data_IF_366450024931
#
_entry.id   IF_366450024931
#
_cell.length_a   1.000
_cell.length_b   1.000
_cell.length_c   1.000
_cell.angle_alpha   90.00
_cell.angle_beta   90.00
_cell.angle_gamma   90.00
#
_symmetry.space_group_name_H-M   'P 1'
#
loop_
_entity.id
_entity.type
_entity.pdbx_description
1 polymer ?
#
# COMPACT_ATOMS: atom_id res chain seq x y z
N UNK A 1 -4.16 -10.66 14.41
CA UNK A 1 -4.33 -9.43 15.20
C UNK A 1 -5.16 -8.91 14.59
N UNK A 2 -6.36 -8.57 14.29
CA UNK A 2 -7.54 -7.97 14.01
C UNK A 2 -8.01 -7.53 12.33
N UNK A 3 -6.57 -7.91 12.01
CA UNK A 3 -6.72 -7.47 10.37
C UNK A 3 -7.43 -7.84 9.78
N UNK A 4 -8.62 -7.15 8.58
CA UNK A 4 -8.70 -7.95 7.76
C UNK A 4 -8.28 -7.93 6.14
N UNK A 5 -8.24 -9.13 5.34
CA UNK A 5 -7.24 -8.87 4.37
C UNK A 5 -8.25 -8.70 3.26
N UNK A 6 -7.94 -7.66 2.61
CA UNK A 6 -9.01 -7.33 1.69
C UNK A 6 -8.19 -7.24 0.02
N UNK A 7 -7.17 -7.59 0.12
CA UNK A 7 -6.35 -8.17 -1.34
C UNK A 7 -5.24 -8.65 -1.09
N UNK A 8 -4.74 -9.49 -2.12
CA UNK A 8 -3.36 -10.35 -1.78
C UNK A 8 -2.67 -9.74 -2.92
N UNK A 9 -1.70 -9.49 -2.99
CA UNK A 9 -0.45 -9.28 -4.03
C UNK A 9 -0.91 -7.61 -5.27
N UNK A 10 -1.78 -6.98 -4.17
CA UNK A 10 -2.47 -5.90 -4.84
C UNK A 10 -1.67 -4.92 -5.85
N UNK A 11 -1.51 -4.83 -7.03
CA UNK A 11 -0.92 -3.49 -8.17
C UNK A 11 -1.66 -2.38 -7.81
N UNK A 12 -0.96 -1.31 -7.55
CA UNK A 12 -1.22 -0.15 -8.02
C UNK A 12 -0.27 0.38 -8.86
N UNK A 13 -0.62 2.17 -9.55
CA UNK A 13 -0.08 2.65 -10.52
C UNK A 13 0.80 3.72 -9.85
N UNK A 14 2.04 4.08 -9.90
CA UNK A 14 2.73 5.68 -9.54
C UNK A 14 3.10 6.30 -10.88
N UNK A 15 2.74 7.41 -10.49
CA UNK A 15 3.64 8.23 -11.58
C UNK A 15 4.35 9.48 -11.01
N UNK A 16 5.79 9.59 -12.29
CA UNK A 16 6.42 10.50 -11.81
C UNK A 16 6.93 11.17 -12.77
N UNK A 17 7.23 12.60 -12.98
CA UNK A 17 7.32 13.65 -13.82
C UNK A 17 9.14 13.55 -14.12
N UNK A 18 9.23 13.43 -15.20
CA UNK A 18 10.44 13.46 -15.52
C UNK A 18 10.76 15.07 -16.46
N UNK A 19 11.36 15.99 -16.67
CA UNK A 19 10.99 16.90 -17.82
C UNK A 19 9.99 17.15 -18.22
N UNK A 20 8.75 17.63 -17.33
CA UNK A 20 7.25 17.84 -18.14
C UNK A 20 6.79 16.57 -18.50
N UNK A 21 7.27 15.15 -18.58
CA UNK A 21 6.89 13.95 -19.17
C UNK A 21 5.90 12.86 -18.16
N UNK A 22 4.75 12.72 -17.96
CA UNK A 22 4.70 11.84 -17.05
C UNK A 22 4.95 10.31 -17.16
N UNK A 23 6.23 9.70 -15.93
CA UNK A 23 6.06 8.65 -16.33
C UNK A 23 5.22 7.65 -15.57
N UNK A 24 4.72 6.14 -15.51
CA UNK A 24 3.93 5.49 -14.93
C UNK A 24 5.07 4.67 -14.36
N UNK A 25 4.57 3.78 -13.28
CA UNK A 25 5.25 2.70 -12.83
C UNK A 25 4.48 1.51 -11.76
N UNK A 26 4.35 0.83 -12.05
CA UNK A 26 3.66 -0.73 -11.30
C UNK A 26 4.07 -0.40 -9.89
N UNK A 27 3.40 -0.43 -8.68
CA UNK A 27 3.95 -1.02 -7.18
C UNK A 27 2.97 -2.12 -7.31
N UNK A 28 3.71 -3.26 -6.71
CA UNK A 28 3.19 -4.38 -5.60
C UNK A 28 3.51 -4.48 -4.47
N UNK A 29 2.28 -4.17 -3.59
CA UNK A 29 2.02 -4.74 -2.32
C UNK A 29 1.68 -6.36 -1.82
N UNK A 30 1.86 -6.83 -0.86
CA UNK A 30 1.66 -8.04 -0.42
C UNK A 30 0.30 -8.38 -0.62
N UNK A 31 0.17 -7.55 0.52
CA UNK A 31 -1.39 -7.50 1.44
C UNK A 31 -2.30 -6.20 1.33
N UNK A 32 -3.54 -5.82 0.73
CA UNK A 32 -4.25 -4.72 1.37
C UNK A 32 -4.53 -5.43 2.39
N UNK A 33 -5.00 -4.33 3.30
CA UNK A 33 -5.56 -4.96 5.01
C UNK A 33 -6.41 -3.69 5.53
N UNK A 34 -7.20 -3.95 6.33
CA UNK A 34 -8.17 -2.87 6.92
C UNK A 34 -8.36 -2.96 8.56
N UNK A 35 -8.31 -1.84 9.57
CA UNK A 35 -8.73 -2.26 10.82
C UNK A 35 -9.15 -0.99 11.34
N UNK A 36 -10.46 -1.19 11.74
CA UNK A 36 -10.86 -0.06 12.13
C UNK A 36 -11.21 1.02 11.68
N UNK A 37 -11.50 1.10 10.32
CA UNK A 37 -12.12 1.45 9.25
C UNK A 37 -10.90 2.57 8.64
N UNK A 38 -9.32 1.81 9.07
CA UNK A 38 -8.01 2.02 8.25
C UNK A 38 -8.08 1.08 7.53
N UNK A 39 -7.31 1.63 6.23
CA UNK A 39 -6.89 0.78 5.17
C UNK A 39 -5.25 0.97 5.23
N UNK A 40 -4.75 -0.10 4.98
CA UNK A 40 -3.03 -0.42 5.01
C UNK A 40 -2.55 -1.34 4.29
N UNK A 41 -1.43 -0.71 3.11
CA UNK A 41 -1.00 -2.03 2.51
C UNK A 41 0.66 -2.60 3.68
N UNK A 42 0.65 -3.80 3.58
CA UNK A 42 1.53 -4.70 4.18
C UNK A 42 2.29 -5.18 3.73
N UNK A 43 3.71 -5.02 3.62
CA UNK A 43 4.87 -5.92 2.81
C UNK A 43 5.10 -6.91 4.37
N UNK A 44 5.35 -7.93 3.54
CA UNK A 44 5.50 -9.15 4.74
C UNK A 44 6.74 -10.01 3.85
N UNK A 45 7.85 -10.03 5.36
CA UNK A 45 8.87 -10.64 4.98
C UNK A 45 9.21 -11.29 5.63
N UNK A 46 10.07 -12.45 5.42
CA UNK A 46 10.41 -13.62 6.22
C UNK A 46 12.00 -14.02 6.01
N UNK A 47 12.35 -14.83 7.07
CA UNK A 47 13.70 -15.35 6.82
C UNK A 47 14.42 -14.81 7.96
N UNK A 48 15.70 -15.38 8.37
CA UNK A 48 16.68 -14.79 9.41
C UNK A 48 17.11 -13.31 9.65
N UNK A 49 17.40 -13.60 8.00
CA UNK A 49 17.78 -11.75 7.64
C UNK A 49 16.50 -10.97 7.12
N UNK A 50 15.35 -11.11 7.99
CA UNK A 50 14.12 -10.33 7.38
C UNK A 50 13.95 -8.71 7.32
N UNK A 51 14.07 -7.69 6.25
CA UNK A 51 14.69 -6.44 6.10
C UNK A 51 14.06 -6.02 7.33
N UNK A 52 14.77 -4.94 8.16
CA UNK A 52 13.92 -4.09 8.89
C UNK A 52 14.04 -2.85 8.14
N UNK A 53 13.20 -2.14 9.21
CA UNK A 53 12.96 -0.81 8.73
C UNK A 53 14.50 0.23 8.65
N UNK A 54 15.47 -0.26 9.61
CA UNK A 54 16.89 0.26 9.16
C UNK A 54 17.47 -0.17 7.83
N UNK A 55 16.82 -1.05 7.24
CA UNK A 55 17.20 -1.77 5.68
C UNK A 55 16.56 -0.10 4.63
N UNK A 56 17.76 0.53 4.17
CA UNK A 56 16.97 1.39 2.88
C UNK A 56 16.10 0.77 2.05
N UNK A 57 16.09 -0.18 1.37
CA UNK A 57 15.28 -1.22 0.12
C UNK A 57 13.79 -1.11 0.99
N UNK A 58 13.91 -1.57 2.39
CA UNK A 58 12.61 -1.69 2.98
C UNK A 58 11.85 -0.52 3.28
N UNK A 59 12.80 0.34 3.63
CA UNK A 59 12.14 1.78 4.35
C UNK A 59 11.32 2.44 2.72
N UNK A 60 12.54 2.39 1.89
CA UNK A 60 12.10 3.11 0.58
C UNK A 60 10.59 2.24 0.08
N UNK A 61 10.83 1.34 0.07
CA UNK A 61 9.31 0.28 -0.53
C UNK A 61 8.60 0.81 0.08
N UNK A 62 8.26 0.68 0.92
CA UNK A 62 7.28 1.33 2.05
C UNK A 62 6.59 2.50 1.99
N UNK A 63 8.12 3.52 2.25
CA UNK A 63 7.44 4.71 1.82
C UNK A 63 6.42 4.87 -0.33
N UNK A 64 7.18 4.00 -1.15
CA UNK A 64 6.38 4.42 -2.11
C UNK A 64 4.76 3.67 -2.09
N UNK A 65 5.15 2.94 -1.02
CA UNK A 65 3.61 2.63 -1.32
C UNK A 65 3.00 2.92 -0.15
N UNK A 66 3.26 3.92 0.36
CA UNK A 66 2.63 4.68 1.24
C UNK A 66 2.00 6.13 0.13
N UNK A 67 2.99 6.53 -0.66
CA UNK A 67 2.46 7.50 -1.85
C UNK A 67 2.14 7.04 -3.00
N UNK A 68 1.43 5.64 -2.86
CA UNK A 68 0.99 5.01 -4.25
C UNK A 68 -0.25 4.68 -4.13
N UNK A 69 -0.52 4.61 -3.04
CA UNK A 69 -2.08 3.63 -2.53
C UNK A 69 -2.35 4.84 -1.88
N UNK A 70 -3.91 4.32 -2.19
CA UNK A 70 -5.29 5.11 -1.06
C UNK A 70 -5.28 4.67 0.44
N UNK A 71 -4.01 5.15 1.03
CA UNK A 71 -4.37 3.92 2.21
C UNK A 71 -4.06 4.76 3.31
N UNK A 72 -4.28 4.42 4.85
CA UNK A 72 -4.04 5.19 5.78
C UNK A 72 -2.47 4.80 6.31
N UNK A 73 -2.09 3.89 5.81
CA UNK A 73 -0.91 3.83 6.99
C UNK A 73 -0.17 2.10 5.72
N UNK A 74 1.38 2.19 6.27
CA UNK A 74 2.27 1.09 5.61
C UNK A 74 2.13 0.10 6.78
N UNK A 75 1.83 -1.22 6.37
CA UNK A 75 2.72 -1.81 7.66
C UNK A 75 4.18 -3.13 7.00
N UNK A 76 5.05 -3.37 8.00
CA UNK A 76 5.87 -4.50 8.41
C UNK A 76 4.97 -5.85 9.11
N UNK A 77 5.31 -6.45 8.46
CA UNK A 77 4.64 -8.01 8.95
C UNK A 77 6.07 -9.08 8.99
N UNK A 78 6.41 -8.88 10.01
CA UNK A 78 7.78 -9.86 10.39
C UNK A 78 7.58 -11.15 11.00
N UNK A 79 7.65 -12.15 9.98
CA UNK A 79 7.24 -13.36 10.17
C UNK A 79 8.22 -13.97 10.82
N UNK A 80 9.54 -13.88 11.15
CA UNK A 80 10.10 -14.46 12.30
C UNK A 80 9.88 -14.05 13.29
N UNK A 81 9.83 -12.83 13.79
CA UNK A 81 9.24 -12.80 15.41
C UNK A 81 7.90 -12.22 15.21
N UNK A 82 6.87 -13.04 14.32
CA UNK A 82 5.75 -12.95 14.51
C UNK A 82 5.17 -11.48 15.04
N UNK A 83 5.31 -10.15 14.36
CA UNK A 83 5.49 -9.16 14.62
C UNK A 83 4.94 -8.40 13.51
N UNK A 84 3.78 -7.55 13.78
CA UNK A 84 3.29 -6.58 12.59
C UNK A 84 3.39 -4.58 13.62
N UNK A 85 4.25 -4.51 12.25
CA UNK A 85 4.69 -3.09 13.01
C UNK A 85 4.31 -2.14 11.86
N UNK A 86 3.34 -0.62 12.76
CA UNK A 86 3.36 0.16 11.62
C UNK A 86 4.06 1.67 11.30
N UNK A 87 4.55 1.28 10.37
CA UNK A 87 5.62 2.25 10.29
C UNK A 87 5.02 3.77 9.63
N UNK A 88 5.68 4.72 10.35
CA UNK A 88 5.26 6.25 9.94
C UNK A 88 6.39 6.94 9.63
N UNK A 89 6.36 8.02 9.12
CA UNK A 89 7.38 8.88 8.89
C UNK A 89 6.58 10.42 9.62
N UNK A 90 7.64 10.61 10.88
CA UNK A 90 7.10 11.96 11.22
C UNK A 90 6.99 13.20 10.38
N UNK A 91 5.97 13.99 10.59
CA UNK A 91 5.70 14.95 9.55
C UNK A 91 5.09 15.21 8.15
N UNK A 92 5.05 13.59 7.81
CA UNK A 92 4.34 12.77 6.62
C UNK A 92 2.76 12.15 7.09
N UNK A 93 1.46 13.36 6.17
CA UNK A 93 0.91 12.69 6.41
C UNK A 93 0.31 11.71 5.47
N UNK A 94 -0.23 10.33 5.50
CA UNK A 94 -1.12 9.88 4.44
C UNK A 94 -1.47 10.41 3.32
N UNK A 95 -1.49 10.38 2.03
CA UNK A 95 -1.74 11.21 0.90
C UNK A 95 -3.33 12.05 1.08
N UNK A 96 -3.53 12.98 1.12
CA UNK A 96 -5.26 13.14 1.47
C UNK A 96 -6.06 12.53 0.05
N UNK A 97 -7.14 11.84 1.05
CA UNK A 97 -7.83 11.30 -0.72
C UNK A 97 -8.32 12.24 -1.00
N UNK A 98 -8.11 12.94 -1.57
CA UNK A 98 -8.88 14.43 -2.60
C UNK A 98 -10.19 13.74 -2.92
N UNK A 99 -11.10 14.42 -2.77
CA UNK A 99 -12.59 14.94 -3.00
C UNK A 99 -12.16 15.07 -5.37
N UNK A 100 -12.52 14.23 -5.79
CA UNK A 100 -12.30 14.36 -7.24
C UNK A 100 -11.30 12.88 -7.62
N UNK A 101 -10.81 13.00 -7.32
CA UNK A 101 -10.23 11.45 -7.74
C UNK A 101 -11.04 10.68 -7.92
N UNK A 102 -11.28 9.91 -9.40
CA UNK A 102 -11.93 8.78 -9.88
C UNK A 102 -11.93 7.66 -8.90
N UNK A 103 -12.48 6.63 -8.99
CA UNK A 103 -12.37 5.25 -8.43
C UNK A 103 -11.07 4.63 -8.72
N UNK A 104 -10.33 4.45 -8.09
CA UNK A 104 -9.21 3.71 -8.00
C UNK A 104 -9.30 2.41 -8.55
N UNK A 105 -8.65 1.87 -9.53
CA UNK A 105 -8.71 0.45 -10.03
C UNK A 105 -7.75 -0.67 -9.85
N UNK A 106 -7.57 -0.73 -8.61
CA UNK A 106 -6.78 -1.97 -7.79
C UNK A 106 -6.35 -3.60 -8.77
N UNK A 107 -5.40 -3.43 -9.17
CA UNK A 107 -5.43 -4.57 -10.07
C UNK A 107 -4.66 -5.87 -8.71
N UNK A 108 -5.30 -6.73 -8.57
CA UNK A 108 -5.20 -8.02 -7.78
C UNK A 108 -4.36 -9.50 -8.58
N UNK A 109 -3.40 -9.46 -8.43
CA UNK A 109 -2.64 -10.85 -8.58
C UNK A 109 -2.98 -11.73 -8.29
N UNK A 110 -3.07 -12.80 -8.89
CA UNK A 110 -3.85 -13.78 -7.81
C UNK A 110 -3.44 -15.55 -8.82
N UNK A 111 -2.79 -16.32 -8.60
CA UNK A 111 -2.29 -17.40 -9.38
C UNK A 111 -1.67 -17.38 -10.60
N UNK A 112 -0.83 -16.12 -10.66
CA UNK A 112 -0.41 -15.73 -12.53
C UNK A 112 -1.42 -14.89 -12.84
N UNK A 113 -2.64 -14.67 -12.56
CA UNK A 113 -3.51 -14.04 -13.64
C UNK A 113 -3.82 -12.77 -12.58
N UNK A 114 -4.47 -11.57 -13.61
CA UNK A 114 -4.68 -10.79 -13.27
C UNK A 114 -5.93 -10.13 -12.95
N UNK A 115 -6.32 -10.41 -12.05
CA UNK A 115 -7.64 -9.69 -11.55
C UNK A 115 -7.82 -8.06 -11.19
N UNK A 116 -8.78 -7.48 -12.38
CA UNK A 116 -9.11 -6.60 -11.63
C UNK A 116 -10.23 -5.83 -10.68
N UNK A 117 -9.85 -5.83 -9.73
CA UNK A 117 -10.83 -5.31 -8.76
C UNK A 117 -11.07 -3.70 -8.53
N UNK A 118 -12.49 -3.50 -9.01
CA UNK A 118 -12.45 -2.04 -8.88
C UNK A 118 -12.66 -2.16 -7.11
N UNK A 119 -11.27 -1.20 -6.63
CA UNK A 119 -12.07 -0.85 -5.22
C UNK A 119 -12.27 0.64 -5.31
N UNK A 120 -13.75 1.05 -5.12
CA UNK A 120 -13.89 2.72 -5.07
C UNK A 120 -13.41 2.60 -3.79
N UNK A 121 -12.10 2.89 -3.87
CA UNK A 121 -10.88 4.11 -2.26
C UNK A 121 -11.25 5.61 -2.82
N UNK A 122 -12.38 6.30 -1.34
CA UNK A 122 -11.95 7.55 -1.71
C UNK A 122 -13.40 8.19 -2.28
N UNK A 123 -13.89 8.03 -2.86
CA UNK A 123 -14.81 8.69 -3.44
C UNK A 123 -16.33 8.54 -2.37
N UNK A 124 -16.72 7.06 -2.10
CA UNK A 124 -17.74 6.69 -1.12
C UNK A 124 -16.94 7.67 0.23
N UNK A 125 -16.38 7.76 0.63
CA UNK A 125 -15.93 9.03 1.94
C UNK A 125 -16.04 10.12 1.57
N UNK A 126 -15.88 10.81 -0.05
CA UNK A 126 -16.41 11.88 -0.13
C UNK A 126 -17.82 12.37 0.14
N UNK A 127 -18.94 11.42 -0.22
CA UNK A 127 -20.14 11.89 0.15
C UNK A 127 -20.63 11.67 1.35
N UNK A 128 -19.75 11.75 2.78
CA UNK A 128 -20.30 12.07 3.92
C UNK A 128 -19.92 13.01 4.00
#
# INVERSE_FOLDING_TARGET
AGYEILGEQVEAKGEVEVDGEIREFPVRGDYLVAKRGKNYVAEVKSGKRAPRVSNAKTRRQLFEYLWVYPVDGVLLVDMEEEAIHEVRWPGLSPRPRTRGLGPLVLGVVVGGGLFLVGVVVGWWWGGV
#
